data_IF_464729113830
#
_entry.id   IF_464729113830
#
_cell.length_a   1.000
_cell.length_b   1.000
_cell.length_c   1.000
_cell.angle_alpha   90.00
_cell.angle_beta   90.00
_cell.angle_gamma   90.00
#
_symmetry.space_group_name_H-M   'P 1'
#
loop_
_entity.id
_entity.type
_entity.pdbx_description
1 polymer ?
#
# COMPACT_ATOMS: atom_id res chain seq x y z
N UNK A 1 -8.51 2.71 -9.38
CA UNK A 1 -8.63 1.97 -9.33
C UNK A 1 -7.62 0.38 -9.02
N UNK A 2 -6.31 1.19 -9.76
CA UNK A 2 -5.34 0.16 -9.88
C UNK A 2 -4.98 -0.52 -8.50
N UNK A 3 -4.79 0.48 -7.48
CA UNK A 3 -4.38 -0.18 -6.51
C UNK A 3 -5.08 -1.05 -5.73
N UNK A 4 -6.64 -0.63 -5.73
CA UNK A 4 -7.85 -1.58 -4.86
C UNK A 4 -7.64 -2.88 -5.84
N UNK A 5 -7.51 -2.80 -7.42
CA UNK A 5 -7.28 -4.26 -7.68
C UNK A 5 -6.30 -4.91 -7.60
N UNK A 6 -5.29 -4.16 -7.17
CA UNK A 6 -3.83 -5.13 -7.09
C UNK A 6 -4.21 -5.34 -5.06
N UNK A 7 -4.95 -4.72 -4.46
CA UNK A 7 -4.84 -5.03 -2.93
C UNK A 7 -5.70 -6.25 -3.06
N UNK A 8 -7.03 -6.14 -3.40
CA UNK A 8 -8.63 -6.92 -3.39
C UNK A 8 -9.14 -8.10 -4.69
N UNK A 9 -8.47 -7.48 -5.65
CA UNK A 9 -9.36 -7.63 -6.86
C UNK A 9 -10.31 -7.11 -6.56
N UNK A 10 -11.02 -5.43 -6.09
CA UNK A 10 -12.12 -5.08 -5.53
C UNK A 10 -13.12 -5.99 -5.57
N UNK A 11 -12.80 -6.55 -4.34
CA UNK A 11 -13.42 -7.54 -3.60
C UNK A 11 -13.64 -6.79 -1.99
N UNK A 12 -14.42 -6.37 -1.49
CA UNK A 12 -15.07 -5.69 0.05
C UNK A 12 -14.22 -6.76 1.35
N UNK A 13 -14.95 -7.64 1.08
CA UNK A 13 -15.42 -8.65 2.03
C UNK A 13 -13.67 -9.48 2.06
N UNK A 14 -12.82 -9.62 1.79
CA UNK A 14 -11.27 -10.34 1.94
C UNK A 14 -11.09 -10.17 2.42
N UNK A 15 -10.58 -10.82 3.63
CA UNK A 15 -8.60 -10.78 4.53
C UNK A 15 -7.80 -11.98 3.82
N UNK A 16 -6.78 -10.77 4.05
CA UNK A 16 -5.47 -11.97 3.50
C UNK A 16 -4.82 -12.59 4.66
N UNK A 17 -4.11 -13.70 4.05
CA UNK A 17 -3.39 -14.36 5.27
C UNK A 17 -2.48 -13.59 6.02
N UNK A 18 -2.37 -12.36 5.82
CA UNK A 18 -1.29 -11.65 6.95
C UNK A 18 -2.35 -10.75 7.75
N UNK A 19 -3.21 -10.71 7.76
CA UNK A 19 -4.40 -10.11 8.19
C UNK A 19 -5.08 -8.77 7.50
N UNK A 20 -4.62 -8.38 6.29
CA UNK A 20 -5.10 -7.17 5.39
C UNK A 20 -6.04 -7.51 4.65
N UNK A 21 -7.42 -6.43 5.46
CA UNK A 21 -8.88 -6.16 5.60
C UNK A 21 -9.46 -5.78 4.47
N UNK A 22 -10.42 -5.87 3.79
CA UNK A 22 -10.96 -4.94 2.58
C UNK A 22 -10.54 -4.38 1.64
N UNK A 23 -11.13 -3.67 0.93
CA UNK A 23 -10.93 -3.24 -0.55
C UNK A 23 -9.01 -2.88 -0.74
N UNK A 24 -8.70 -1.98 0.69
CA UNK A 24 -7.08 -1.35 1.02
C UNK A 24 -6.48 -2.42 1.35
N UNK A 25 -6.83 -3.66 1.66
CA UNK A 25 -5.82 -4.21 3.03
C UNK A 25 -5.58 -3.81 3.98
N UNK A 26 -6.33 -3.09 4.75
CA UNK A 26 -5.56 -2.38 5.68
C UNK A 26 -5.51 -3.41 7.03
N UNK A 27 -4.37 -2.95 7.88
CA UNK A 27 -3.90 -3.87 8.84
C UNK A 27 -4.73 -3.40 10.00
N UNK A 28 -5.01 -4.23 10.73
CA UNK A 28 -5.74 -3.79 11.91
C UNK A 28 -5.08 -2.17 12.79
N UNK A 29 -4.02 -2.36 13.11
CA UNK A 29 -3.24 -0.75 13.42
C UNK A 29 -3.36 0.46 12.46
N UNK A 30 -3.21 0.04 11.20
CA UNK A 30 -3.13 1.02 10.14
C UNK A 30 -4.57 1.21 10.37
N UNK A 31 -5.92 0.51 10.14
CA UNK A 31 -6.73 0.82 10.51
C UNK A 31 -7.33 1.86 11.68
N UNK A 32 -7.14 1.53 12.59
CA UNK A 32 -7.18 2.20 13.95
C UNK A 32 -6.53 3.54 14.14
N UNK A 33 -5.68 3.62 13.24
CA UNK A 33 -3.99 4.95 13.23
C UNK A 33 -4.85 6.07 12.19
N UNK A 34 -5.78 5.37 11.17
CA UNK A 34 -6.31 6.28 10.27
C UNK A 34 -7.72 6.17 10.82
N UNK A 35 -8.46 5.95 11.37
CA UNK A 35 -9.76 6.11 11.68
C UNK A 35 -9.82 7.30 12.94
N UNK A 36 -8.65 6.93 13.78
CA UNK A 36 -8.36 8.22 15.03
C UNK A 36 -7.87 9.61 14.55
N UNK A 37 -7.17 9.18 13.26
CA UNK A 37 -6.08 10.91 12.63
C UNK A 37 -7.42 11.22 11.63
N UNK A 38 -8.18 11.01 10.88
CA UNK A 38 -8.50 11.42 9.76
C UNK A 38 -9.87 11.79 9.61
N UNK A 39 -10.91 12.81 9.94
CA UNK A 39 -11.68 13.49 10.81
C UNK A 39 -12.73 12.58 9.32
N UNK A 40 -12.65 12.83 7.94
CA UNK A 40 -13.30 12.39 7.24
C UNK A 40 -14.07 10.53 6.87
N UNK A 41 -13.07 10.06 8.06
CA UNK A 41 -13.57 8.74 8.21
C UNK A 41 -14.68 8.50 9.24
N UNK A 42 -14.80 9.52 10.36
CA UNK A 42 -16.19 9.54 11.23
C UNK A 42 -17.47 9.76 10.35
N UNK A 43 -17.69 10.16 9.86
CA UNK A 43 -18.55 9.94 8.38
C UNK A 43 -19.10 8.36 8.50
N UNK A 44 -18.66 7.78 8.53
CA UNK A 44 -19.15 6.11 8.30
C UNK A 44 -18.98 5.42 9.77
N UNK A 45 -18.81 5.52 10.47
CA UNK A 45 -18.70 5.58 12.01
C UNK A 45 -17.58 5.91 13.44
N UNK A 46 -17.86 5.49 14.28
CA UNK A 46 -16.68 5.73 15.56
C UNK A 46 -15.48 4.92 15.32
N UNK A 47 -15.93 3.50 15.06
CA UNK A 47 -14.59 2.64 14.82
C UNK A 47 -13.91 2.70 13.01
N UNK A 48 -12.86 1.40 13.31
CA UNK A 48 -12.84 1.46 11.65
C UNK A 48 -13.38 0.58 10.79
N UNK A 49 -13.37 1.05 9.48
CA UNK A 49 -14.89 -0.03 8.81
C UNK A 49 -14.36 -0.48 7.81
N UNK A 50 -12.48 -1.23 7.65
CA UNK A 50 -11.97 -1.68 6.60
C UNK A 50 -12.73 -2.90 5.52
N UNK A 51 -13.76 -3.10 6.24
CA UNK A 51 -14.82 -3.75 5.27
C UNK A 51 -16.13 -3.10 4.80
N UNK A 52 -16.59 -2.01 5.19
CA UNK A 52 -17.13 -0.92 4.47
C UNK A 52 -16.28 -0.52 3.34
N UNK A 53 -16.95 -0.66 1.87
CA UNK A 53 -15.91 0.29 0.84
C UNK A 53 -16.07 1.31 0.29
N UNK A 54 -16.91 2.68 0.79
CA UNK A 54 -17.27 3.86 0.80
C UNK A 54 -15.98 4.34 1.95
N UNK A 55 -15.67 3.70 3.29
CA UNK A 55 -14.47 3.84 4.30
C UNK A 55 -13.12 3.83 3.81
N UNK A 56 -13.13 2.46 3.30
CA UNK A 56 -12.23 1.60 2.75
C UNK A 56 -11.22 2.33 1.03
N UNK A 57 -11.85 2.93 0.55
CA UNK A 57 -11.76 3.87 -0.66
C UNK A 57 -11.35 5.10 0.06
N UNK A 58 -12.23 5.54 1.09
CA UNK A 58 -11.36 7.06 1.55
C UNK A 58 -10.21 6.99 1.80
N UNK A 59 -10.21 5.89 3.31
CA UNK A 59 -8.86 5.54 3.87
C UNK A 59 -7.69 5.05 3.31
N UNK A 60 -7.91 4.63 1.94
CA UNK A 60 -7.10 4.30 0.97
C UNK A 60 -6.38 5.28 0.47
N UNK A 61 -7.37 6.53 -0.43
CA UNK A 61 -6.72 7.60 -0.73
C UNK A 61 -5.72 8.79 0.40
N UNK A 62 -6.67 9.14 1.87
CA UNK A 62 -6.37 10.11 2.13
C UNK A 62 -4.77 9.24 2.96
N UNK A 63 -4.44 7.51 3.23
CA UNK A 63 -3.65 7.01 3.23
C UNK A 63 -1.93 7.19 2.76
N UNK A 64 -2.59 6.86 1.22
CA UNK A 64 -1.37 7.33 0.07
C UNK A 64 -1.10 8.92 -0.36
N UNK A 65 -2.17 9.64 0.34
CA UNK A 65 -1.69 10.91 0.43
C UNK A 65 -0.84 11.55 1.37
N UNK A 66 -0.94 11.34 2.25
CA UNK A 66 0.19 11.20 4.06
C UNK A 66 1.19 10.41 3.62
N UNK A 67 1.56 9.27 2.96
CA UNK A 67 2.57 8.58 2.06
C UNK A 67 2.93 9.89 1.16
N UNK A 68 2.24 9.85 0.33
CA UNK A 68 2.94 10.73 -0.70
C UNK A 68 4.10 12.20 -0.44
N UNK A 69 3.37 12.94 0.76
CA UNK A 69 4.05 13.84 1.37
C UNK A 69 5.21 13.50 2.03
N UNK A 70 4.90 12.22 3.37
CA UNK A 70 6.06 12.14 4.07
C UNK A 70 7.22 10.95 3.67
N UNK A 71 6.97 10.61 2.48
CA UNK A 71 8.21 10.17 1.64
C UNK A 71 9.37 11.46 1.32
N UNK A 72 10.65 10.17 1.73
CA UNK A 72 11.49 11.31 1.74
C UNK A 72 12.14 12.11 -0.09
N UNK A 73 11.65 10.78 -0.60
CA UNK A 73 11.75 11.19 -2.05
C UNK A 73 10.30 11.15 -2.71
N UNK A 74 9.99 12.40 -3.66
CA UNK A 74 8.75 12.82 -4.44
C UNK A 74 8.44 11.45 -5.16
N UNK A 75 7.10 11.38 -5.35
CA UNK A 75 6.47 10.61 -6.75
C UNK A 75 5.92 8.98 -6.16
N UNK A 76 4.70 8.96 -6.69
CA UNK A 76 3.66 7.77 -6.44
C UNK A 76 4.67 6.60 -6.10
N UNK A 77 5.90 6.35 -6.69
CA UNK A 77 6.23 5.32 -6.56
C UNK A 77 6.91 4.92 -5.35
N UNK A 78 7.43 5.87 -4.37
CA UNK A 78 7.49 5.60 -2.82
C UNK A 78 5.96 5.95 -2.36
N UNK A 79 4.96 6.88 -2.33
CA UNK A 79 4.09 6.68 -1.71
C UNK A 79 3.80 4.87 -1.51
N UNK A 80 3.28 4.04 -3.06
CA UNK A 80 3.46 2.83 -3.06
C UNK A 80 4.03 1.99 -2.79
N UNK A 81 5.28 2.28 -2.46
CA UNK A 81 6.46 1.32 -2.19
C UNK A 81 6.04 1.52 -0.28
N UNK A 82 6.32 2.72 0.28
CA UNK A 82 5.59 2.91 1.77
C UNK A 82 4.92 2.29 2.07
N UNK A 83 3.28 2.31 1.15
CA UNK A 83 1.85 1.88 1.22
C UNK A 83 1.91 -0.04 1.70
N UNK A 84 3.10 -0.31 0.68
CA UNK A 84 2.81 -1.92 1.07
C UNK A 84 4.00 -2.29 1.98
N UNK A 85 5.19 -1.55 2.40
CA UNK A 85 6.22 -1.79 2.65
C UNK A 85 6.65 -0.98 4.17
N UNK A 86 6.17 -0.25 4.37
CA UNK A 86 6.49 0.78 5.43
C UNK A 86 7.38 1.81 5.58
N UNK A 87 7.07 2.71 5.52
CA UNK A 87 7.26 4.19 5.55
C UNK A 87 8.87 3.67 5.95
N UNK A 88 9.22 3.88 7.31
CA UNK A 88 10.21 3.23 8.10
C UNK A 88 11.20 2.35 7.08
N UNK A 89 11.06 0.84 6.49
CA UNK A 89 11.91 0.54 5.40
C UNK A 89 12.07 1.04 4.46
N UNK A 90 11.17 2.37 3.72
CA UNK A 90 11.42 2.80 2.36
C UNK A 90 12.71 3.86 2.34
N UNK A 91 12.56 4.58 4.03
CA UNK A 91 13.36 5.61 4.38
C UNK A 91 14.52 5.38 4.80
N UNK A 92 14.54 4.11 5.22
CA UNK A 92 15.98 3.12 5.32
C UNK A 92 16.66 2.49 3.94
N UNK A 93 15.61 2.24 3.18
CA UNK A 93 16.52 2.33 1.67
C UNK A 93 16.81 3.25 1.16
N UNK A 94 16.14 4.01 1.09
CA UNK A 94 16.36 5.86 0.58
C UNK A 94 17.60 6.02 1.17
N UNK A 95 17.77 5.95 2.21
CA UNK A 95 19.17 6.83 2.85
C UNK A 95 20.41 5.76 2.65
N UNK A 96 20.37 4.37 2.63
CA UNK A 96 21.59 3.42 2.44
C UNK A 96 22.04 3.78 0.73
N UNK A 97 20.70 4.16 -0.42
CA UNK A 97 20.85 4.59 -1.25
C UNK A 97 22.22 5.42 -1.30
N UNK A 98 21.67 7.33 -0.68
CA UNK A 98 21.88 7.95 -0.89
C UNK A 98 21.66 8.77 -2.07
N UNK A 99 20.17 8.24 -2.67
CA UNK A 99 19.42 8.78 -3.97
C UNK A 99 17.58 8.86 -4.38
N UNK A 100 17.31 9.21 -4.79
CA UNK A 100 16.35 9.52 -5.15
C UNK A 100 15.71 8.40 -6.60
N UNK A 101 16.63 8.12 -7.40
CA UNK A 101 16.85 6.91 -8.16
C UNK A 101 16.28 5.77 -7.61
N UNK A 102 15.00 5.43 -8.54
CA UNK A 102 14.55 3.95 -7.86
C UNK A 102 15.43 2.93 -7.69
N UNK A 103 16.28 2.58 -9.03
CA UNK A 103 16.70 1.45 -8.99
C UNK A 103 18.18 1.44 -8.22
N UNK A 104 18.70 2.31 -7.31
CA UNK A 104 19.45 2.38 -6.26
C UNK A 104 19.06 2.22 -5.06
N UNK A 105 17.74 2.38 -4.64
CA UNK A 105 16.93 2.65 -3.74
C UNK A 105 16.55 0.90 -3.57
N UNK A 106 16.24 0.51 -4.65
CA UNK A 106 16.12 -1.25 -4.91
C UNK A 106 16.94 -2.24 -4.90
N UNK A 107 18.03 -1.65 -5.11
CA UNK A 107 19.33 -2.72 -4.68
C UNK A 107 19.61 -2.47 -3.17
N UNK A 108 19.14 -1.70 -2.19
CA UNK A 108 19.41 -1.92 -1.19
C UNK A 108 18.41 -2.34 -0.12
N UNK A 109 17.57 -2.70 -0.82
CA UNK A 109 16.13 -3.89 0.02
C UNK A 109 17.20 -4.82 0.60
N UNK A 110 16.62 -4.87 1.92
CA UNK A 110 17.34 -6.29 2.73
C UNK A 110 16.05 -6.99 3.86
N UNK A 111 15.19 -7.11 3.02
CA UNK A 111 13.92 -7.55 3.72
C UNK A 111 14.08 -8.71 3.47
N UNK A 112 12.75 -9.57 4.38
CA UNK A 112 13.05 -11.05 4.51
C UNK A 112 12.48 -11.65 3.70
N UNK A 113 12.99 -12.83 3.46
CA UNK A 113 12.20 -13.67 2.69
C UNK A 113 11.17 -14.90 3.57
N UNK A 114 9.83 -15.11 3.50
CA UNK A 114 9.29 -15.23 4.40
C UNK A 114 8.59 -17.10 3.35
N UNK A 115 8.52 -17.79 4.44
CA UNK A 115 7.82 -19.34 3.89
C UNK A 115 6.57 -19.54 4.14
N UNK A 116 6.06 -19.38 3.05
CA UNK A 116 4.25 -19.82 3.58
C UNK A 116 4.06 -21.23 4.17
N UNK A 117 2.69 -21.70 4.57
CA UNK A 117 2.46 -22.94 4.91
C UNK A 117 2.47 -23.97 3.79
N UNK A 118 2.21 -23.56 2.48
CA UNK A 118 2.43 -24.42 1.08
C UNK A 118 3.64 -24.87 0.53
N UNK A 119 5.10 -23.97 1.05
CA UNK A 119 6.44 -24.12 1.03
C UNK A 119 6.76 -23.33 0.08
N UNK A 120 6.33 -22.46 -0.27
CA UNK A 120 6.18 -21.54 -1.11
C UNK A 120 7.42 -20.61 -0.48
N UNK A 121 8.30 -20.09 -1.01
CA UNK A 121 9.09 -18.73 -0.38
C UNK A 121 8.40 -17.24 -1.10
N UNK A 122 8.37 -16.36 -0.29
CA UNK A 122 7.67 -15.14 -0.49
C UNK A 122 8.81 -13.79 0.04
N UNK A 123 9.41 -13.41 -1.34
CA UNK A 123 10.08 -12.92 -1.43
C UNK A 123 9.86 -11.25 -0.86
N UNK A 124 10.25 -10.42 0.24
CA UNK A 124 9.51 -9.25 0.73
C UNK A 124 9.86 -7.87 0.20
N UNK A 125 11.42 -8.30 -0.86
CA UNK A 125 11.59 -7.22 -1.39
C UNK A 125 11.57 -7.51 -2.84
N UNK A 126 11.08 -8.54 -3.43
CA UNK A 126 10.13 -8.26 -4.60
C UNK A 126 8.82 -7.89 -4.62
N UNK A 127 8.52 -8.73 -3.42
CA UNK A 127 6.63 -7.62 -2.87
C UNK A 127 6.66 -6.43 -3.29
N UNK A 128 7.39 -5.71 -2.29
CA UNK A 128 7.65 -4.17 -1.93
C UNK A 128 7.98 -3.30 -3.59
N UNK A 129 9.33 -4.17 -4.15
CA UNK A 129 9.41 -3.14 -5.24
C UNK A 129 8.42 -3.60 -6.43
N UNK A 130 7.79 -4.76 -6.58
CA UNK A 130 6.78 -5.10 -7.80
C UNK A 130 5.52 -3.70 -7.10
N UNK A 131 5.10 -3.92 -6.30
CA UNK A 131 4.10 -3.64 -5.94
C UNK A 131 3.27 -1.88 -7.11
N UNK A 132 4.36 -1.27 -7.02
CA UNK A 132 4.14 0.28 -7.84
C UNK A 132 3.84 -0.06 -9.05
N UNK A 133 4.87 -0.88 -9.56
CA UNK A 133 4.90 -0.93 -11.37
C UNK A 133 3.07 -2.18 -11.14
N UNK A 134 3.12 -2.90 -10.60
CA UNK A 134 1.31 -3.87 -10.90
C UNK A 134 0.50 -2.90 -10.74
N UNK A 135 0.56 -1.89 -9.83
CA UNK A 135 -0.31 -0.67 -9.72
C UNK A 135 -0.80 -0.05 -11.06
N UNK A 136 0.60 0.35 -11.63
CA UNK A 136 0.42 1.01 -12.75
C UNK A 136 -0.01 0.53 -14.06
N UNK A 137 0.31 -0.92 -14.22
CA UNK A 137 -0.07 -1.96 -15.27
C UNK A 137 -1.57 -1.95 -14.61
N UNK A 138 -2.22 -2.28 -13.72
CA UNK A 138 -3.63 -2.52 -13.95
C UNK A 138 -4.21 -1.28 -13.99
N UNK A 139 -3.82 0.20 -13.52
CA UNK A 139 -4.36 1.42 -13.59
C UNK A 139 -4.66 1.07 -15.14
N UNK A 140 -4.11 1.14 -16.68
CA UNK A 140 -3.95 1.02 -17.63
C UNK A 140 -5.91 0.64 -18.35
N UNK A 141 -6.12 -0.46 -17.06
CA UNK A 141 -7.57 -1.39 -17.44
C UNK A 141 -8.51 0.00 -17.48
N UNK A 142 -8.42 0.85 -16.66
CA UNK A 142 -9.41 1.59 -15.81
C UNK A 142 -9.11 3.00 -16.67
N UNK A 143 -8.22 3.35 -17.60
CA UNK A 143 -7.91 4.64 -18.07
C UNK A 143 -9.29 5.05 -19.51
N UNK A 144 -10.38 3.65 -19.67
CA UNK A 144 -11.31 4.21 -20.36
C UNK A 144 -11.84 5.54 -20.28
N UNK A 145 -12.16 6.27 -21.20
CA UNK A 145 -12.84 7.43 -21.10
C UNK A 145 -12.36 8.79 -21.25
N UNK A 146 -10.63 9.51 -21.45
CA UNK A 146 -10.32 10.43 -22.43
C UNK A 146 -9.95 10.70 -23.37
N UNK A 147 -10.85 10.28 -24.27
CA UNK A 147 -10.41 10.63 -25.45
C UNK A 147 -12.05 11.66 -26.03
#
# INVERSE_FOLDING_TARGET
MGQVDQESRCREGITAFDGGMGLGQFMPDTAAWMQAREAALKEFGIDPQPYNPRWAIRALILYDRYLYKEAPCEGWYFAFRAYNGGMGNLSKEIRLANSCIEKDIERRCKRRVLRLKSGALLDMCKVNIEYPYLIFQKAEKYKRGMN
#
